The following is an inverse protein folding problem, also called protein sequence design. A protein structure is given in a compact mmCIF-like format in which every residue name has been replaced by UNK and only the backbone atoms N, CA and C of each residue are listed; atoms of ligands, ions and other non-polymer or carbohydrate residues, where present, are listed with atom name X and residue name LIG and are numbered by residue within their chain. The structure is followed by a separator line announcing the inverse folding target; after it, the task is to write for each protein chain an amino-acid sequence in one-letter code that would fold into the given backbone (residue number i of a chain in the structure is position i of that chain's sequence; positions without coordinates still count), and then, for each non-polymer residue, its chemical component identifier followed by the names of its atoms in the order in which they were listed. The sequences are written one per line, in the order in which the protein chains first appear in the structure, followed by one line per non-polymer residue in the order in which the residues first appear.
data_IF_681474647949
#
_entry.id   IF_681474647949
#
_cell.length_a   1.000
_cell.length_b   1.000
_cell.length_c   1.000
_cell.angle_alpha   90.00
_cell.angle_beta   90.00
_cell.angle_gamma   90.00
#
_symmetry.space_group_name_H-M   'P 1'
#
loop_
_entity.id
_entity.type
_entity.pdbx_description
1 polymer ?
#
# COMPACT_ATOMS: atom_id res chain seq x y z
N UNK A 1 -26.86 -0.90 0.18
CA UNK A 1 -27.52 -0.86 -1.26
C UNK A 1 -26.47 -1.67 -2.39
N UNK A 2 -27.11 -3.06 -2.93
CA UNK A 2 -25.67 -3.78 -4.15
C UNK A 2 -26.70 -3.58 -5.60
N UNK A 3 -25.83 -3.36 -6.42
CA UNK A 3 -26.39 -3.26 -8.26
C UNK A 3 -25.31 -4.41 -8.73
N UNK A 4 -25.61 -5.44 -9.55
CA UNK A 4 -24.83 -6.29 -10.43
C UNK A 4 -25.12 -5.92 -11.70
N UNK A 5 -23.90 -5.19 -12.46
CA UNK A 5 -23.69 -5.38 -14.00
C UNK A 5 -23.11 -5.93 -14.64
N UNK A 6 -23.65 -6.76 -15.93
CA UNK A 6 -23.08 -7.99 -17.03
C UNK A 6 -23.00 -6.89 -18.26
N UNK A 7 -21.78 -7.17 -18.29
CA UNK A 7 -21.48 -6.94 -20.17
C UNK A 7 -21.97 -5.26 -20.05
N UNK A 8 -21.40 -4.47 -19.28
CA UNK A 8 -21.44 -3.34 -18.63
C UNK A 8 -20.43 -1.95 -19.65
N UNK A 9 -21.15 -1.26 -19.50
CA UNK A 9 -19.88 0.24 -19.57
C UNK A 9 -19.64 1.13 -18.34
N UNK A 10 -18.93 1.79 -18.21
CA UNK A 10 -18.76 2.99 -17.57
C UNK A 10 -19.74 4.05 -17.45
N UNK A 11 -20.71 4.65 -18.39
CA UNK A 11 -21.80 5.25 -18.27
C UNK A 11 -22.79 4.48 -17.88
N UNK A 12 -23.31 3.48 -17.91
CA UNK A 12 -23.89 2.66 -16.83
C UNK A 12 -23.61 2.47 -15.40
N UNK A 13 -22.45 1.75 -15.16
CA UNK A 13 -22.26 2.14 -13.78
C UNK A 13 -22.10 3.26 -12.80
N UNK A 14 -22.17 4.62 -13.73
CA UNK A 14 -22.44 6.04 -13.23
C UNK A 14 -23.73 6.26 -13.28
N UNK A 15 -24.79 5.46 -14.41
CA UNK A 15 -26.03 5.64 -14.23
C UNK A 15 -26.89 5.05 -12.48
N UNK A 16 -26.16 3.45 -12.45
CA UNK A 16 -26.04 3.04 -11.19
C UNK A 16 -26.00 3.67 -10.20
N UNK A 17 -24.96 4.57 -10.09
CA UNK A 17 -24.62 5.03 -8.90
C UNK A 17 -25.22 6.28 -8.74
N UNK A 18 -25.56 7.20 -9.47
CA UNK A 18 -26.35 8.05 -9.43
C UNK A 18 -27.88 7.54 -8.97
N UNK A 19 -28.63 6.77 -9.36
CA UNK A 19 -29.90 5.76 -9.21
C UNK A 19 -29.64 5.18 -7.60
N UNK A 20 -28.53 4.78 -7.20
CA UNK A 20 -28.57 4.11 -5.66
C UNK A 20 -28.36 5.31 -4.42
N UNK A 21 -27.78 6.43 -4.93
CA UNK A 21 -27.76 7.65 -4.30
C UNK A 21 -29.25 8.12 -3.82
N UNK A 22 -29.83 8.42 -5.04
CA UNK A 22 -31.53 8.83 -5.10
C UNK A 22 -32.06 8.03 -4.40
N UNK A 23 -32.08 6.40 -4.02
CA UNK A 23 -32.86 5.54 -3.30
C UNK A 23 -32.10 5.80 -2.03
N UNK A 24 -31.12 5.85 -1.86
CA UNK A 24 -30.56 5.98 -0.06
C UNK A 24 -30.98 7.41 0.46
N UNK A 25 -31.77 8.69 -0.01
CA UNK A 25 -32.03 9.62 0.55
C UNK A 25 -31.01 10.36 0.60
N UNK A 26 -29.36 10.07 -0.34
CA UNK A 26 -27.52 10.30 0.23
C UNK A 26 -27.42 11.42 -0.74
N UNK A 27 -27.51 13.05 -0.76
CA UNK A 27 -27.45 13.39 -1.76
C UNK A 27 -26.04 13.56 -2.27
N UNK A 28 -25.09 13.49 -1.38
CA UNK A 28 -23.44 13.69 -1.65
C UNK A 28 -22.56 13.27 -0.10
N UNK A 29 -22.12 12.41 -0.24
CA UNK A 29 -21.26 11.79 0.85
C UNK A 29 -19.33 12.79 0.72
N UNK A 30 -19.53 13.74 1.10
CA UNK A 30 -18.65 14.23 1.54
C UNK A 30 -17.37 13.39 0.91
N UNK A 31 -16.39 13.21 -0.13
CA UNK A 31 -15.34 12.18 -0.36
C UNK A 31 -13.57 12.96 -0.38
N UNK A 32 -13.17 13.03 0.49
CA UNK A 32 -11.63 13.10 0.15
C UNK A 32 -10.63 12.80 -1.19
N UNK A 33 -10.78 11.43 -1.53
CA UNK A 33 -10.59 10.73 -2.33
C UNK A 33 -10.66 9.59 -3.53
N UNK A 34 -10.32 9.73 -4.36
CA UNK A 34 -10.85 8.11 -4.99
C UNK A 34 -9.42 7.60 -5.18
N UNK A 35 -10.05 5.90 -4.46
CA UNK A 35 -9.09 4.67 -4.36
C UNK A 35 -9.34 4.13 -5.25
N UNK A 36 -8.19 4.21 -5.91
CA UNK A 36 -8.19 2.97 -6.92
C UNK A 36 -7.42 1.48 -6.59
N UNK A 37 -7.96 0.80 -6.88
CA UNK A 37 -7.30 -0.98 -6.25
C UNK A 37 -7.43 -1.82 -7.09
N UNK A 38 -5.84 -1.78 -7.81
CA UNK A 38 -5.51 -3.02 -8.87
C UNK A 38 -5.14 -4.14 -8.39
N UNK A 39 -5.70 -5.37 -9.29
CA UNK A 39 -5.54 -6.91 -8.13
C UNK A 39 -6.02 -7.58 -9.39
N UNK A 40 -5.79 -8.93 -9.21
CA UNK A 40 -6.56 -9.99 -9.76
C UNK A 40 -7.35 -10.52 -8.44
N UNK A 41 -8.56 -11.79 -9.29
CA UNK A 41 -9.83 -12.03 -8.50
C UNK A 41 -8.63 -13.18 -6.97
N UNK A 42 -7.86 -13.53 -7.10
CA UNK A 42 -7.77 -14.17 -6.35
C UNK A 42 -7.69 -13.38 -4.57
N UNK A 43 -6.59 -12.01 -4.59
CA UNK A 43 -6.51 -10.96 -3.75
C UNK A 43 -7.49 -10.03 -3.50
N UNK A 44 -8.84 -10.57 -4.46
CA UNK A 44 -9.38 -9.27 -4.47
C UNK A 44 -10.54 -8.91 -3.04
N UNK A 45 -10.77 -10.34 -2.50
CA UNK A 45 -11.38 -10.00 -1.10
C UNK A 45 -10.78 -9.60 0.04
N UNK A 46 -9.16 -9.84 0.30
CA UNK A 46 -8.49 -8.44 0.77
C UNK A 46 -8.28 -7.16 0.67
N UNK A 47 -8.00 -7.46 -0.28
CA UNK A 47 -7.81 -6.08 -1.16
C UNK A 47 -8.99 -4.94 -0.64
N UNK A 48 -10.04 -5.84 -1.26
CA UNK A 48 -11.34 -4.87 -1.09
C UNK A 48 -11.85 -4.61 0.69
N UNK A 49 -11.13 -5.79 1.62
CA UNK A 49 -11.66 -5.28 3.04
C UNK A 49 -10.26 -4.53 3.78
N UNK A 50 -9.50 -4.79 2.80
CA UNK A 50 -8.47 -3.08 3.59
C UNK A 50 -8.71 -1.88 2.87
N UNK A 51 -9.13 -1.73 1.81
CA UNK A 51 -9.69 -0.64 1.50
C UNK A 51 -10.66 -0.39 2.02
N UNK A 52 -11.82 -1.29 2.24
CA UNK A 52 -13.05 -0.42 2.85
C UNK A 52 -12.88 -0.18 4.42
N UNK A 53 -11.52 -1.02 5.06
CA UNK A 53 -11.06 -0.67 6.34
C UNK A 53 -10.83 0.70 6.53
N UNK A 54 -9.45 1.43 5.38
CA UNK A 54 -9.27 2.15 5.20
C UNK A 54 -10.36 4.15 4.53
N UNK A 55 -11.38 2.99 4.16
CA UNK A 55 -12.83 3.96 3.71
C UNK A 55 -13.25 4.54 4.84
N UNK A 56 -13.49 3.69 5.98
CA UNK A 56 -14.32 4.43 7.22
C UNK A 56 -13.53 5.88 8.12
N UNK A 57 -12.10 5.38 8.01
CA UNK A 57 -11.44 6.57 8.73
C UNK A 57 -11.30 7.66 7.53
N UNK A 58 -11.11 7.44 6.20
CA UNK A 58 -11.04 8.46 5.12
C UNK A 58 -12.34 8.13 4.27
N UNK A 59 -13.30 8.87 3.81
CA UNK A 59 -14.32 8.76 2.88
C UNK A 59 -13.90 9.13 1.60
N UNK A 60 -13.84 7.84 0.71
CA UNK A 60 -13.83 7.55 -0.33
C UNK A 60 -14.52 7.40 -1.76
N UNK A 61 -14.48 6.91 -2.59
CA UNK A 61 -15.00 6.42 -3.56
C UNK A 61 -13.78 5.06 -3.71
N UNK A 62 -14.13 4.20 -4.00
CA UNK A 62 -13.43 2.76 -3.82
C UNK A 62 -13.69 2.07 -5.07
N UNK A 63 -12.95 2.31 -6.10
CA UNK A 63 -12.84 1.81 -7.05
C UNK A 63 -11.94 0.44 -7.59
N UNK A 64 -12.39 -0.95 -7.05
CA UNK A 64 -11.73 -2.16 -7.08
C UNK A 64 -11.08 -2.48 -8.74
N UNK A 65 -10.22 -2.91 -9.45
CA UNK A 65 -9.95 -3.42 -10.58
C UNK A 65 -9.51 -4.71 -10.63
N UNK A 66 -10.44 -5.19 -10.81
CA UNK A 66 -9.52 -7.13 -11.22
C UNK A 66 -9.64 -7.52 -12.44
N UNK A 67 -8.43 -7.20 -13.18
CA UNK A 67 -7.58 -7.69 -14.27
C UNK A 67 -7.80 -9.25 -14.44
N UNK A 68 -8.52 -9.88 -14.86
CA UNK A 68 -9.37 -11.02 -15.10
C UNK A 68 -8.05 -12.07 -16.50
N UNK A 69 -6.79 -12.03 -16.17
CA UNK A 69 -6.25 -13.18 -17.13
C UNK A 69 -6.29 -14.91 -17.64
N UNK A 70 -7.20 -14.45 -18.58
CA UNK A 70 -7.39 -16.24 -18.89
C UNK A 70 -7.02 -16.86 -19.97
N UNK A 71 -6.48 -17.48 -19.62
CA UNK A 71 -5.64 -18.76 -20.10
C UNK A 71 -5.75 -19.42 -21.69
N UNK A 72 -7.03 -19.54 -22.00
CA UNK A 72 -8.06 -19.78 -23.03
C UNK A 72 -8.06 -18.50 -23.80
N UNK A 73 -7.47 -18.83 -25.37
CA UNK A 73 -7.05 -17.52 -26.77
C UNK A 73 -8.53 -17.18 -26.64
N UNK A 74 -9.63 -18.22 -26.95
CA UNK A 74 -10.94 -17.46 -27.14
C UNK A 74 -11.16 -16.81 -26.32
N UNK A 75 -11.31 -16.71 -24.69
CA UNK A 75 -12.02 -16.18 -23.75
C UNK A 75 -10.88 -15.13 -23.59
N UNK A 76 -9.53 -14.73 -23.74
CA UNK A 76 -8.88 -13.84 -24.21
C UNK A 76 -9.60 -12.48 -25.33
N UNK A 77 -10.09 -13.19 -26.03
CA UNK A 77 -10.66 -12.31 -27.20
C UNK A 77 -11.90 -11.67 -27.13
N UNK A 78 -12.85 -12.12 -25.79
CA UNK A 78 -13.99 -11.46 -25.81
C UNK A 78 -14.10 -10.24 -24.62
N UNK A 79 -13.57 -9.24 -25.10
CA UNK A 79 -13.46 -7.66 -24.42
C UNK A 79 -15.14 -7.71 -23.57
N UNK A 80 -15.31 -7.39 -22.54
CA UNK A 80 -16.31 -7.49 -21.70
C UNK A 80 -15.80 -6.93 -19.82
N UNK A 81 -16.47 -6.09 -19.80
CA UNK A 81 -16.64 -5.21 -18.10
C UNK A 81 -17.81 -6.11 -17.57
N UNK A 82 -17.85 -6.72 -16.55
CA UNK A 82 -19.01 -6.80 -15.65
C UNK A 82 -18.45 -5.70 -14.16
N UNK A 83 -19.27 -4.75 -13.78
CA UNK A 83 -19.52 -4.34 -12.78
C UNK A 83 -20.34 -4.45 -11.55
N UNK A 84 -19.74 -4.13 -9.88
CA UNK A 84 -20.80 -4.58 -8.87
C UNK A 84 -20.56 -3.03 -8.31
N UNK A 85 -21.92 -2.80 -8.16
CA UNK A 85 -21.86 -1.18 -7.51
C UNK A 85 -22.57 -1.51 -6.07
N UNK A 86 -21.58 -1.15 -4.63
CA UNK A 86 -22.00 -0.96 -3.57
C UNK A 86 -22.13 0.22 -2.63
N UNK A 87 -23.44 1.12 -2.69
CA UNK A 87 -23.79 2.02 -2.03
C UNK A 87 -24.34 1.90 -0.60
N UNK A 88 -24.02 2.61 0.41
CA UNK A 88 -24.28 2.28 1.77
C UNK A 88 -24.46 0.80 2.03
N UNK A 89 -23.26 -0.05 1.78
CA UNK A 89 -23.16 -1.25 2.50
C UNK A 89 -22.46 -1.46 3.16
N UNK A 90 -22.46 -2.37 4.20
CA UNK A 90 -21.55 -2.28 5.75
C UNK A 90 -20.72 -1.78 5.33
N UNK A 91 -19.94 -2.71 4.28
CA UNK A 91 -18.14 -2.47 4.07
C UNK A 91 -17.73 -1.64 2.94
N UNK A 92 -18.79 -0.77 2.48
CA UNK A 92 -18.99 0.63 1.84
C UNK A 92 -18.74 1.62 3.29
N UNK A 93 -18.94 1.49 4.24
CA UNK A 93 -19.55 2.43 5.42
C UNK A 93 -20.43 3.59 4.81
N UNK A 94 -19.37 4.87 4.81
CA UNK A 94 -20.30 6.24 4.44
C UNK A 94 -20.17 6.03 2.58
N UNK A 95 -19.43 5.19 2.02
CA UNK A 95 -18.30 5.45 0.58
C UNK A 95 -19.17 4.92 -0.20
N UNK A 96 -18.86 4.38 -1.36
CA UNK A 96 -19.77 3.72 -2.66
C UNK A 96 -18.01 3.17 -3.19
N UNK A 97 -18.58 2.02 -3.12
CA UNK A 97 -17.38 1.23 -4.02
C UNK A 97 -17.84 0.35 -5.34
N UNK A 98 -17.04 0.63 -6.26
CA UNK A 98 -17.76 -0.06 -7.17
C UNK A 98 -16.77 -1.32 -7.62
N UNK A 99 -16.84 -2.35 -7.47
CA UNK A 99 -15.99 -3.53 -8.37
C UNK A 99 -16.02 -3.79 -9.88
N UNK A 100 -14.67 -3.32 -10.68
CA UNK A 100 -14.84 -3.79 -11.74
C UNK A 100 -14.22 -4.86 -12.37
N UNK A 101 -14.55 -5.84 -12.85
CA UNK A 101 -13.81 -6.99 -13.69
C UNK A 101 -13.94 -6.88 -15.04
N UNK A 102 -12.31 -7.16 -15.45
CA UNK A 102 -12.34 -6.63 -16.70
C UNK A 102 -11.79 -7.93 -17.72
N UNK A 103 -12.10 -8.19 -18.77
CA UNK A 103 -11.83 -9.42 -19.30
C UNK A 103 -11.73 -9.33 -20.91
N UNK A 104 -10.29 -9.99 -20.84
CA UNK A 104 -9.96 -9.78 -22.86
C UNK A 104 -9.16 -8.26 -23.02
N UNK A 105 -9.30 -7.71 -24.19
CA UNK A 105 -8.82 -6.47 -24.42
C UNK A 105 -9.44 -5.14 -23.87
N UNK A 106 -9.97 -5.07 -22.90
CA UNK A 106 -10.68 -4.20 -22.23
C UNK A 106 -9.58 -4.30 -20.76
N UNK A 107 -8.88 -5.14 -20.38
CA UNK A 107 -7.94 -5.15 -19.49
C UNK A 107 -6.60 -4.30 -19.64
N UNK A 108 -6.39 -4.08 -21.00
CA UNK A 108 -5.17 -3.41 -21.62
C UNK A 108 -5.23 -1.86 -21.63
N UNK A 109 -6.71 -1.21 -21.41
CA UNK A 109 -7.28 -0.47 -21.50
C UNK A 109 -8.23 -0.33 -20.36
N UNK A 110 -7.78 -0.81 -19.46
CA UNK A 110 -8.26 -0.16 -18.07
C UNK A 110 -8.54 1.41 -17.10
N UNK A 111 -8.01 2.26 -17.69
CA UNK A 111 -7.54 3.36 -17.62
C UNK A 111 -9.15 4.08 -18.23
N UNK A 112 -9.36 3.67 -19.66
CA UNK A 112 -10.29 4.11 -20.66
C UNK A 112 -11.61 3.51 -19.64
N UNK A 113 -11.78 2.68 -18.96
CA UNK A 113 -13.11 2.50 -18.08
C UNK A 113 -12.91 3.16 -16.58
N UNK A 114 -11.79 3.59 -16.92
CA UNK A 114 -11.83 4.41 -14.69
C UNK A 114 -11.73 5.59 -15.32
N UNK A 115 -11.78 6.10 -15.79
CA UNK A 115 -11.67 7.53 -16.26
C UNK A 115 -12.72 8.38 -15.76
N UNK A 116 -14.00 8.01 -16.59
CA UNK A 116 -14.93 7.95 -16.43
C UNK A 116 -15.73 7.72 -14.87
N UNK A 117 -15.11 7.39 -14.16
CA UNK A 117 -15.47 6.91 -12.81
C UNK A 117 -14.76 7.58 -11.40
N UNK A 118 -14.14 8.02 -12.12
CA UNK A 118 -13.39 9.41 -10.78
C UNK A 118 -13.78 10.49 -10.97
N UNK A 119 -14.07 11.14 -9.56
CA UNK A 119 -14.69 11.87 -9.32
C UNK A 119 -13.70 13.46 -9.51
N UNK A 120 -14.05 14.46 -10.39
CA UNK A 120 -13.05 15.40 -10.73
C UNK A 120 -12.37 16.25 -9.55
N UNK A 121 -13.09 16.42 -8.52
CA UNK A 121 -12.71 17.72 -7.44
C UNK A 121 -11.83 16.98 -6.50
N UNK A 122 -11.56 15.64 -6.42
CA UNK A 122 -10.91 14.80 -5.32
C UNK A 122 -9.47 13.72 -5.74
N UNK A 123 -8.49 14.30 -5.23
CA UNK A 123 -6.98 13.13 -5.49
C UNK A 123 -7.91 11.66 -5.43
N UNK A 124 -6.76 11.16 -7.11
CA UNK A 124 -6.87 9.96 -6.88
C UNK A 124 -5.92 9.43 -6.36
N UNK A 125 -5.81 7.69 -5.62
CA UNK A 125 -4.62 7.60 -4.90
C UNK A 125 -5.02 5.83 -5.79
N UNK A 126 -3.88 5.58 -6.39
CA UNK A 126 -3.57 4.19 -6.96
C UNK A 126 -2.85 2.92 -6.10
N UNK A 127 -3.39 1.92 -5.73
CA UNK A 127 -2.83 1.14 -4.93
C UNK A 127 -2.49 -0.54 -5.37
N UNK A 128 -1.68 -0.85 -5.30
CA UNK A 128 -1.25 -1.59 -5.87
C UNK A 128 -1.13 -3.14 -4.73
N UNK A 129 -1.78 -4.07 -4.17
CA UNK A 129 -1.74 -4.71 -2.58
C UNK A 129 -0.92 -5.94 -3.22
N UNK A 130 -0.62 -6.21 -4.72
CA UNK A 130 0.14 -7.29 -5.36
C UNK A 130 0.30 -6.68 -6.31
N UNK A 131 1.30 -7.62 -7.15
CA UNK A 131 1.86 -7.46 -8.58
C UNK A 131 1.77 -6.43 -9.08
N UNK A 132 2.30 -4.88 -8.31
CA UNK A 132 2.56 -4.12 -8.61
C UNK A 132 3.78 -3.50 -10.06
N UNK A 133 3.63 -2.53 -10.91
CA UNK A 133 4.24 -2.40 -12.17
C UNK A 133 5.67 -2.08 -11.39
N UNK A 134 6.57 -2.23 -12.48
CA UNK A 134 7.97 -2.18 -12.25
C UNK A 134 8.17 -0.72 -12.37
N UNK A 135 7.33 0.31 -13.03
CA UNK A 135 6.91 1.88 -13.36
C UNK A 135 5.43 1.91 -12.96
N UNK A 136 5.28 2.32 -11.50
CA UNK A 136 3.49 2.85 -11.23
C UNK A 136 3.59 4.19 -12.39
N UNK A 137 4.45 5.07 -12.38
CA UNK A 137 3.77 5.94 -13.03
C UNK A 137 3.43 5.85 -14.26
N UNK A 138 4.21 5.21 -14.99
CA UNK A 138 3.80 4.85 -16.50
C UNK A 138 2.88 3.49 -16.32
N UNK A 139 2.42 3.13 -15.60
CA UNK A 139 1.15 2.22 -15.57
C UNK A 139 -0.15 3.39 -16.37
N UNK A 140 -1.02 2.52 -17.11
CA UNK A 140 -2.23 3.36 -17.63
C UNK A 140 -3.10 3.94 -16.46
N UNK A 141 -3.45 2.41 -15.09
CA UNK A 141 -4.08 3.61 -13.89
C UNK A 141 -3.00 3.82 -13.06
N UNK A 142 -2.17 4.25 -12.77
CA UNK A 142 -1.07 4.49 -12.38
C UNK A 142 -1.04 5.98 -12.64
N UNK A 143 -1.20 6.38 -13.98
CA UNK A 143 -0.46 7.97 -15.18
C UNK A 143 -2.03 8.31 -14.15
N UNK A 144 -3.66 8.00 -14.10
CA UNK A 144 -4.80 9.05 -13.71
C UNK A 144 -4.06 9.09 -11.54
N UNK A 145 -3.44 8.76 -11.29
CA UNK A 145 -3.11 9.06 -9.74
C UNK A 145 -2.24 10.18 -9.75
N UNK A 146 -2.84 10.91 -8.21
CA UNK A 146 -1.68 11.98 -7.58
C UNK A 146 -0.50 10.90 -6.89
N UNK A 147 -1.21 9.95 -6.11
CA UNK A 147 -0.12 9.06 -5.47
C UNK A 147 -0.59 7.45 -6.14
N UNK A 148 0.35 7.14 -5.63
CA UNK A 148 0.50 5.24 -6.25
C UNK A 148 1.27 4.99 -4.63
N UNK A 149 0.35 4.02 -4.88
CA UNK A 149 0.78 2.85 -3.78
C UNK A 149 1.32 1.49 -3.83
N UNK A 150 2.74 0.88 -3.32
CA UNK A 150 3.00 -0.29 -4.00
C UNK A 150 3.27 -0.79 -2.48
N UNK A 151 3.45 -2.12 -2.42
CA UNK A 151 3.93 -3.15 -1.72
C UNK A 151 5.33 -4.09 -1.85
N UNK A 152 6.44 -4.03 -1.97
CA UNK A 152 7.37 -4.53 -2.19
C UNK A 152 7.49 -5.90 -1.36
N UNK A 153 6.73 -6.01 -0.17
CA UNK A 153 6.44 -7.31 0.82
C UNK A 153 5.82 -8.30 0.17
N UNK A 154 4.89 -7.75 -0.50
CA UNK A 154 3.59 -8.52 -0.91
C UNK A 154 4.45 -9.26 -2.75
N UNK A 155 5.58 -8.62 -3.21
CA UNK A 155 6.43 -9.58 -4.22
C UNK A 155 7.03 -10.79 -4.06
N UNK A 156 7.30 -11.42 -5.25
CA UNK A 156 7.59 -12.63 -5.07
C UNK A 156 9.58 -12.75 -4.67
N UNK A 157 10.05 -11.34 -5.11
CA UNK A 157 11.33 -10.87 -5.06
C UNK A 157 11.37 -9.43 -4.10
N UNK A 158 11.14 -9.11 -2.75
CA UNK A 158 10.92 -7.86 -2.17
C UNK A 158 12.36 -6.78 -2.28
N UNK A 159 13.14 -7.34 -2.09
CA UNK A 159 14.06 -6.28 -2.84
C UNK A 159 14.52 -6.28 -3.72
N UNK A 160 14.48 -7.39 -4.97
CA UNK A 160 15.26 -6.35 -6.38
C UNK A 160 13.84 -6.10 -6.82
N UNK A 161 12.51 -5.79 -6.46
CA UNK A 161 11.42 -5.50 -6.66
C UNK A 161 11.59 -3.75 -5.95
N UNK A 162 12.05 -3.94 -4.86
CA UNK A 162 12.66 -2.49 -4.56
C UNK A 162 13.33 -1.79 -5.06
N UNK A 163 14.59 -2.47 -5.77
CA UNK A 163 15.61 -2.12 -6.44
C UNK A 163 15.47 -1.54 -7.65
N UNK A 164 14.30 -2.22 -8.15
CA UNK A 164 13.31 -1.92 -9.69
C UNK A 164 12.74 -0.31 -9.28
N UNK A 165 11.49 -0.37 -8.61
CA UNK A 165 11.24 0.80 -7.81
C UNK A 165 12.23 1.79 -7.90
N UNK A 166 13.13 1.89 -7.62
CA UNK A 166 14.71 3.05 -7.49
C UNK A 166 14.24 3.62 -9.14
N UNK A 167 14.46 2.68 -9.61
CA UNK A 167 14.86 3.19 -11.44
C UNK A 167 14.27 3.85 -12.01
N UNK A 168 12.37 3.89 -11.83
CA UNK A 168 11.31 4.62 -11.97
C UNK A 168 11.05 5.64 -11.01
N UNK A 169 11.36 5.74 -10.12
CA UNK A 169 10.67 6.49 -9.07
C UNK A 169 10.04 7.71 -9.39
N UNK A 170 9.01 8.00 -8.97
CA UNK A 170 8.55 9.58 -9.40
C UNK A 170 7.79 10.13 -8.38
N UNK A 171 7.55 11.25 -7.90
CA UNK A 171 6.97 11.91 -6.88
C UNK A 171 5.92 11.54 -7.03
N UNK A 172 5.01 11.04 -5.87
CA UNK A 172 3.60 10.68 -5.63
C UNK A 172 3.58 9.21 -5.29
N UNK A 173 4.93 8.38 -5.69
CA UNK A 173 5.58 7.13 -5.23
C UNK A 173 5.61 6.97 -3.65
N UNK A 174 4.95 5.76 -3.23
CA UNK A 174 5.44 5.48 -1.96
C UNK A 174 4.75 3.84 -1.73
N UNK A 175 6.05 2.87 -1.28
CA UNK A 175 6.09 1.85 -0.93
C UNK A 175 5.55 1.45 0.46
N UNK A 176 4.65 0.66 0.92
CA UNK A 176 4.25 0.02 2.32
C UNK A 176 5.76 -0.40 3.08
N UNK A 177 6.77 -1.29 2.65
CA UNK A 177 7.75 -1.06 3.42
C UNK A 177 8.09 0.08 3.97
N UNK A 178 8.43 1.54 3.38
CA UNK A 178 8.65 2.37 4.22
C UNK A 178 7.92 2.70 4.87
N UNK A 179 6.32 2.50 4.55
CA UNK A 179 5.55 2.83 5.87
C UNK A 179 5.60 2.35 7.13
N UNK A 180 5.78 1.18 6.76
CA UNK A 180 5.76 0.16 8.10
C UNK A 180 7.22 0.73 8.87
N UNK A 181 7.85 1.20 8.56
CA UNK A 181 9.11 1.89 9.08
C UNK A 181 8.89 2.92 10.34
N UNK A 182 7.60 3.04 10.17
CA UNK A 182 6.98 4.87 10.76
C UNK A 182 7.73 4.83 12.53
N UNK A 183 6.83 3.43 13.00
CA UNK A 183 7.11 2.89 14.34
C UNK A 183 8.39 2.98 14.96
N UNK A 184 9.29 2.35 14.22
CA UNK A 184 11.47 2.32 14.10
C UNK A 184 12.18 3.35 14.08
N UNK A 185 11.77 3.96 12.86
CA UNK A 185 12.16 5.57 13.01
C UNK A 185 12.09 6.68 14.38
N UNK A 186 10.62 6.76 14.51
CA UNK A 186 10.16 7.55 15.49
C UNK A 186 10.87 6.99 17.17
N UNK A 187 10.58 5.86 16.95
CA UNK A 187 11.54 5.18 18.57
C UNK A 187 12.87 5.66 18.24
N UNK A 188 13.52 4.95 17.15
CA UNK A 188 14.76 5.29 17.17
C UNK A 188 15.71 6.81 17.31
N UNK A 189 14.59 7.62 16.31
CA UNK A 189 14.94 9.13 16.77
C UNK A 189 15.04 9.48 18.15
N UNK A 190 13.91 9.43 18.56
CA UNK A 190 13.80 9.50 20.03
C UNK A 190 14.25 9.07 21.49
N UNK A 191 14.96 7.89 20.92
CA UNK A 191 16.49 7.13 21.72
C UNK A 191 17.48 8.32 21.84
N UNK A 192 18.00 8.02 20.14
CA UNK A 192 19.15 8.89 20.19
C UNK A 192 18.90 10.15 20.72
N UNK A 193 18.11 11.18 20.84
CA UNK A 193 18.12 12.15 21.31
C UNK A 193 18.23 12.12 23.04
N UNK A 194 18.43 11.18 23.66
CA UNK A 194 18.47 10.56 24.87
C UNK A 194 20.15 9.92 24.94
N UNK A 195 21.24 10.13 23.86
CA UNK A 195 22.58 9.63 24.17
C UNK A 195 23.16 10.71 23.31
N UNK A 196 24.23 10.69 24.70
CA UNK A 196 25.47 11.37 24.06
C UNK A 196 25.97 11.09 23.13
N UNK A 197 26.51 12.32 21.99
CA UNK A 197 27.48 11.55 21.05
C UNK A 197 27.35 11.35 19.89
N UNK A 198 28.00 11.03 19.01
CA UNK A 198 27.84 10.80 17.50
C UNK A 198 27.42 8.73 17.54
N UNK A 199 27.06 8.37 16.35
CA UNK A 199 26.60 6.94 16.13
C UNK A 199 28.01 6.72 15.79
N UNK A 200 28.43 5.28 15.96
CA UNK A 200 29.50 5.14 15.04
C UNK A 200 29.53 3.77 14.38
N UNK A 201 28.54 2.75 14.96
CA UNK A 201 28.09 1.45 14.13
C UNK A 201 26.73 1.47 14.34
N UNK A 202 26.32 0.35 13.51
CA UNK A 202 24.60 0.39 13.55
C UNK A 202 24.54 -0.81 12.84
N UNK A 203 23.40 -1.91 13.62
CA UNK A 203 22.91 -3.22 12.56
C UNK A 203 21.58 -3.45 12.41
N UNK A 204 21.38 -3.67 11.56
CA UNK A 204 19.53 -4.05 11.57
C UNK A 204 19.44 -5.21 11.47
N UNK A 205 18.83 -6.15 12.64
CA UNK A 205 18.80 -7.53 12.55
C UNK A 205 17.29 -7.60 11.74
N UNK A 206 17.02 -8.69 11.04
CA UNK A 206 15.70 -8.65 10.29
C UNK A 206 15.88 -10.14 9.65
N UNK A 207 14.72 -10.63 9.69
CA UNK A 207 14.42 -12.23 8.55
C UNK A 207 15.04 -11.88 6.67
N UNK A 208 15.44 -12.36 6.37
CA UNK A 208 16.19 -12.27 5.00
C UNK A 208 15.02 -12.24 3.90
N UNK A 209 15.62 -11.23 3.07
CA UNK A 209 14.90 -10.27 2.12
C UNK A 209 13.65 -9.54 2.35
N UNK A 210 13.94 -9.24 3.61
CA UNK A 210 13.29 -7.87 4.11
C UNK A 210 13.16 -6.23 3.44
N UNK A 211 12.63 -6.11 2.68
CA UNK A 211 12.62 -4.75 2.27
C UNK A 211 12.79 -3.49 3.45
N UNK A 212 11.84 -3.81 4.00
CA UNK A 212 11.54 -2.80 5.45
C UNK A 212 13.10 -2.74 5.89
N UNK A 213 13.87 -3.51 6.63
CA UNK A 213 15.11 -3.87 6.91
C UNK A 213 15.95 -3.24 6.04
N UNK A 214 15.80 -3.47 4.72
CA UNK A 214 16.81 -2.66 3.45
C UNK A 214 16.56 -1.68 3.73
N UNK A 215 15.41 -0.93 3.91
CA UNK A 215 14.94 0.61 3.68
C UNK A 215 15.27 1.50 5.08
N UNK A 216 15.39 0.33 6.23
CA UNK A 216 15.54 0.99 7.29
C UNK A 216 17.06 1.24 7.49
N UNK A 217 18.03 0.33 6.92
CA UNK A 217 19.75 0.47 6.69
C UNK A 217 20.06 1.51 6.04
N UNK A 218 19.27 1.49 5.11
CA UNK A 218 19.92 2.59 4.41
C UNK A 218 19.70 4.19 4.32
N UNK A 219 18.27 4.43 5.06
CA UNK A 219 17.66 5.77 5.78
C UNK A 219 18.76 5.35 6.91
N UNK A 220 19.37 4.78 7.71
CA UNK A 220 20.16 5.19 8.64
C UNK A 220 21.31 5.47 8.45
N UNK A 221 22.03 5.15 7.74
CA UNK A 221 23.22 4.83 6.98
C UNK A 221 23.57 6.36 6.63
N UNK A 222 22.68 7.05 5.14
CA UNK A 222 22.35 8.12 5.10
C UNK A 222 21.97 9.66 6.19
N UNK A 223 21.37 8.82 7.42
CA UNK A 223 20.89 9.85 8.10
C UNK A 223 22.51 10.12 9.36
N UNK A 224 23.21 8.87 9.34
CA UNK A 224 24.30 8.98 10.65
C UNK A 224 25.32 8.83 9.63
N UNK A 225 25.50 8.73 8.76
CA UNK A 225 27.10 9.07 8.18
C UNK A 225 27.68 7.58 8.31
N UNK A 226 27.42 6.39 8.50
CA UNK A 226 28.07 4.85 8.72
C UNK A 226 27.26 4.20 8.52
N UNK A 227 28.20 3.02 7.96
CA UNK A 227 27.81 1.96 7.90
C UNK A 227 26.85 1.12 8.45
N UNK A 228 25.75 0.63 7.95
CA UNK A 228 25.01 -0.25 8.36
C UNK A 228 24.97 -1.69 8.09
N UNK A 229 25.11 -2.42 9.50
CA UNK A 229 25.50 -3.79 9.13
C UNK A 229 24.30 -4.39 8.65
N UNK A 230 24.01 -5.26 8.05
CA UNK A 230 22.74 -5.82 8.53
C UNK A 230 22.64 -7.19 8.51
N UNK A 231 21.90 -7.91 9.33
CA UNK A 231 22.32 -9.48 10.17
C UNK A 231 20.83 -10.14 10.07
N UNK A 232 21.18 -11.22 9.47
CA UNK A 232 19.71 -12.07 9.01
C UNK A 232 19.58 -12.82 10.42
N UNK A 233 18.16 -12.97 11.36
CA UNK A 233 17.53 -13.78 12.12
C UNK A 233 16.21 -13.98 11.61
N UNK A 234 16.22 -14.90 12.42
CA UNK A 234 14.58 -15.45 12.54
C UNK A 234 13.29 -14.75 12.40
N UNK A 235 13.37 -13.42 12.62
CA UNK A 235 12.36 -13.13 11.81
C UNK A 235 11.18 -13.06 13.00
N UNK A 236 9.77 -12.80 12.63
CA UNK A 236 9.53 -12.38 11.81
C UNK A 236 9.81 -10.44 11.95
N UNK A 237 9.99 -10.27 10.49
CA UNK A 237 10.28 -8.85 9.97
C UNK A 237 11.27 -8.23 10.51
N UNK A 238 11.23 -6.94 11.34
CA UNK A 238 12.88 -6.78 11.83
C UNK A 238 12.74 -7.26 13.45
N UNK A 239 13.75 -7.28 13.74
CA UNK A 239 13.56 -8.12 15.07
C UNK A 239 14.68 -6.99 15.93
N UNK A 240 15.64 -6.28 15.72
CA UNK A 240 16.26 -5.61 16.19
C UNK A 240 16.83 -4.50 15.83
N UNK A 241 17.43 -3.31 16.27
CA UNK A 241 18.20 -2.35 15.50
C UNK A 241 19.04 -1.87 16.63
N UNK A 242 20.45 -1.53 16.51
CA UNK A 242 21.65 -1.81 17.56
C UNK A 242 22.35 -0.56 17.23
N UNK A 243 22.69 0.32 17.70
CA UNK A 243 23.20 1.93 17.29
C UNK A 243 24.47 2.00 18.73
N UNK A 244 25.79 1.85 18.09
CA UNK A 244 26.86 1.70 18.65
C UNK A 244 27.54 3.45 19.18
N UNK A 245 27.56 3.96 20.05
CA UNK A 245 27.93 5.27 20.61
C UNK A 245 29.36 5.21 21.62
N UNK A 246 30.35 6.10 21.75
CA UNK A 246 31.11 6.17 23.17
C UNK A 246 30.44 5.77 24.71
N UNK A 247 29.35 6.27 24.38
CA UNK A 247 28.40 5.57 25.75
C UNK A 247 27.89 4.47 26.16
N UNK A 248 28.15 3.72 24.69
CA UNK A 248 27.58 2.60 24.76
C UNK A 248 26.31 2.12 23.70
N UNK A 249 26.32 0.85 23.70
CA UNK A 249 24.88 0.26 22.91
C UNK A 249 23.72 1.04 23.25
N UNK A 250 22.82 1.59 22.24
CA UNK A 250 21.12 1.65 22.30
C UNK A 250 20.78 0.64 21.58
N UNK A 251 19.96 -0.31 21.90
CA UNK A 251 18.95 -0.93 21.17
C UNK A 251 17.53 -0.93 21.14
N UNK A 252 17.15 -1.20 20.02
CA UNK A 252 15.54 -1.30 20.10
C UNK A 252 15.21 -3.07 19.59
N UNK A 253 14.60 -3.77 20.39
CA UNK A 253 14.75 -5.33 20.37
C UNK A 253 12.95 -5.57 20.00
N UNK A 254 12.72 -6.49 19.85
CA UNK A 254 11.04 -7.41 19.53
C UNK A 254 11.43 -8.70 19.08
N UNK A 255 12.11 -9.54 20.20
CA UNK A 255 12.39 -10.50 19.69
C UNK A 255 11.38 -11.52 20.26
N UNK A 256 9.97 -11.70 20.76
CA UNK A 256 9.02 -12.39 20.36
C UNK A 256 8.10 -11.48 20.51
N UNK A 257 6.52 -11.22 19.99
CA UNK A 257 5.52 -10.76 19.93
C UNK A 257 5.64 -9.18 19.49
N UNK A 258 4.46 -8.34 19.79
CA UNK A 258 4.04 -6.72 19.77
C UNK A 258 4.60 -5.60 20.40
N UNK A 259 5.24 -6.32 21.46
CA UNK A 259 5.75 -5.79 22.56
C UNK A 259 7.75 -5.22 22.21
N UNK A 260 8.35 -4.24 21.64
CA UNK A 260 9.48 -4.09 21.36
C UNK A 260 9.50 -3.35 22.90
N UNK A 261 11.12 -3.54 23.05
CA UNK A 261 12.10 -2.96 24.80
C UNK A 261 12.84 -2.15 23.71
N UNK A 262 13.27 -1.49 24.73
CA UNK A 262 14.10 -0.22 24.39
C UNK A 262 15.42 -0.51 25.58
N UNK A 263 16.55 -0.51 25.27
CA UNK A 263 17.68 -0.13 26.06
C UNK A 263 18.65 0.82 25.40
N UNK A 264 18.72 1.73 26.80
CA UNK A 264 19.76 2.69 26.18
C UNK A 264 21.52 2.50 27.35
N UNK A 265 21.99 3.14 26.87
CA UNK A 265 23.49 3.26 27.78
C UNK A 265 23.30 3.29 29.07
N UNK A 266 23.73 2.35 30.23
CA UNK A 266 23.69 2.51 31.58
C UNK A 266 22.23 2.79 32.09
N UNK A 267 21.30 2.67 31.44
CA UNK A 267 19.93 2.20 31.82
C UNK A 267 19.53 0.72 31.71
N UNK A 268 18.13 0.17 32.59
CA UNK A 268 17.36 -0.83 32.18
C UNK A 268 16.37 -0.78 31.05
N UNK A 269 17.03 -1.52 30.07
CA UNK A 269 16.18 -2.07 29.61
C UNK A 269 14.01 -1.78 29.87
N UNK A 270 13.59 -0.92 28.89
CA UNK A 270 11.90 -0.50 29.31
C UNK A 270 10.98 -1.26 28.08
N UNK A 271 9.87 -1.77 28.11
CA UNK A 271 8.97 -1.66 27.07
C UNK A 271 8.59 -0.55 26.16
N UNK A 272 7.92 -0.60 25.06
CA UNK A 272 7.65 0.26 24.33
C UNK A 272 6.25 0.50 24.12
#
# INVERSE_FOLDING_TARGET
MRIDLTDTTSSDINKALVSARRALGTPTVGRVLTLLVVTDEEDAYDALRAAGASAREHPARILLVIRRTSRSPHRRALARLDAEVRVGADDAGAGEIVVLRLYGEVGKHADSVVLPLLLPDVPVVAWWPYGAPENPAADPLGALAQRRITDAYASENPVAFLAGLRRSYTPGDTDLAWTRLTLWRSTLAAALDQVPGPVRSAVVESEADNPSAELLARWLGARLGVDVERVVTGGPVITAVRLGTAAGELSVERPDGPLASLALPGRPPRPL
#
